data_IF_821890755938
#
_entry.id   IF_821890755938
#
_cell.length_a   1.000
_cell.length_b   1.000
_cell.length_c   1.000
_cell.angle_alpha   90.00
_cell.angle_beta   90.00
_cell.angle_gamma   90.00
#
_symmetry.space_group_name_H-M   'P 1'
#
loop_
_entity.id
_entity.type
_entity.pdbx_description
1 polymer ?
#
# COMPACT_ATOMS: atom_id res chain seq x y z
N UNK A 1 20.74 -46.07 -0.42
CA UNK A 1 19.34 -46.47 -1.00
C UNK A 1 18.30 -46.44 -0.02
N UNK A 2 17.63 -45.72 0.03
CA UNK A 2 16.18 -45.40 0.69
C UNK A 2 15.57 -44.05 0.40
N UNK A 3 14.77 -43.92 -0.65
CA UNK A 3 13.98 -42.31 -0.50
C UNK A 3 13.20 -41.89 0.35
N UNK A 4 13.38 -40.71 -0.05
CA UNK A 4 12.77 -39.42 0.66
C UNK A 4 11.57 -39.29 -0.07
N UNK A 5 10.40 -39.61 0.21
CA UNK A 5 9.08 -39.27 -0.89
C UNK A 5 9.00 -37.60 -0.42
N UNK A 6 8.17 -37.15 -1.95
CA UNK A 6 7.82 -36.12 -2.06
C UNK A 6 6.23 -36.16 -1.68
N UNK A 7 6.21 -34.76 -0.51
CA UNK A 7 5.03 -33.97 0.01
C UNK A 7 4.52 -33.04 -0.94
N UNK A 8 3.84 -32.67 -1.23
CA UNK A 8 3.08 -31.76 -1.33
C UNK A 8 2.97 -30.00 -2.08
N UNK A 9 3.02 -29.63 -2.94
CA UNK A 9 2.75 -28.11 -3.47
C UNK A 9 0.97 -28.60 -3.91
N UNK A 10 0.37 -28.06 -3.75
CA UNK A 10 -1.05 -28.06 -4.22
C UNK A 10 -1.38 -26.42 -4.22
N UNK A 11 -1.05 -25.50 -5.20
CA UNK A 11 -1.45 -24.72 -5.75
C UNK A 11 -2.92 -24.65 -6.60
N UNK A 12 -4.26 -24.37 -5.62
CA UNK A 12 -5.70 -24.55 -6.43
C UNK A 12 -5.10 -23.08 -7.36
N UNK A 13 -5.01 -23.29 -8.76
CA UNK A 13 -5.58 -22.53 -9.75
C UNK A 13 -6.81 -21.85 -9.49
N UNK A 14 -7.37 -20.92 -9.35
CA UNK A 14 -8.60 -20.64 -8.83
C UNK A 14 -8.66 -19.43 -10.34
N UNK A 15 -9.11 -20.27 -11.16
CA UNK A 15 -9.44 -19.76 -12.41
C UNK A 15 -10.77 -19.14 -12.33
N UNK A 16 -10.58 -17.50 -11.91
CA UNK A 16 -12.03 -16.26 -12.25
C UNK A 16 -12.33 -16.80 -13.67
N UNK A 17 -13.19 -17.45 -13.94
CA UNK A 17 -13.69 -17.24 -15.18
C UNK A 17 -14.43 -15.92 -15.50
N UNK A 18 -13.60 -14.77 -16.21
CA UNK A 18 -14.84 -13.76 -16.22
C UNK A 18 -15.32 -13.70 -16.98
N UNK A 19 -16.51 -13.37 -17.02
CA UNK A 19 -17.60 -13.63 -17.96
C UNK A 19 -17.93 -12.85 -19.51
N UNK A 20 -17.07 -13.26 -20.42
CA UNK A 20 -16.75 -13.22 -21.83
C UNK A 20 -18.17 -13.47 -22.47
N UNK A 21 -19.18 -12.56 -22.01
CA UNK A 21 -19.59 -11.92 -22.75
C UNK A 21 -20.62 -10.08 -22.42
N UNK A 22 -19.88 -9.25 -22.16
CA UNK A 22 -19.78 -8.41 -22.25
C UNK A 22 -19.47 -7.67 -24.13
N UNK A 23 -20.45 -7.77 -24.77
CA UNK A 23 -20.49 -7.34 -26.22
C UNK A 23 -19.85 -6.50 -26.15
N UNK A 24 -18.59 -6.31 -26.68
CA UNK A 24 -17.80 -4.96 -27.36
C UNK A 24 -18.65 -3.96 -27.83
N UNK A 25 -20.33 -3.32 -27.70
CA UNK A 25 -20.63 -2.21 -28.13
C UNK A 25 -19.50 -1.52 -28.88
N UNK A 26 -19.06 -1.19 -29.91
CA UNK A 26 -18.38 -0.02 -30.89
C UNK A 26 -18.66 1.20 -30.18
N UNK A 27 -17.52 1.87 -29.31
CA UNK A 27 -17.84 3.23 -28.95
C UNK A 27 -17.84 3.61 -29.95
N UNK A 28 -18.74 4.81 -30.34
CA UNK A 28 -18.88 5.36 -31.44
C UNK A 28 -16.99 6.35 -30.95
N UNK A 29 -16.63 7.21 -31.84
CA UNK A 29 -14.94 7.62 -31.80
C UNK A 29 -15.03 9.31 -30.37
N UNK A 30 -16.48 9.62 -30.42
CA UNK A 30 -16.92 10.40 -30.00
C UNK A 30 -17.32 10.43 -28.16
N UNK A 31 -17.81 9.15 -28.17
CA UNK A 31 -17.98 8.45 -27.32
C UNK A 31 -16.75 7.99 -25.97
N UNK A 32 -15.33 7.34 -27.12
CA UNK A 32 -14.64 7.51 -26.73
C UNK A 32 -13.57 8.84 -26.35
N UNK A 33 -13.33 9.56 -27.08
CA UNK A 33 -12.99 10.77 -27.10
C UNK A 33 -13.60 11.50 -25.61
N UNK A 34 -14.84 11.64 -25.15
CA UNK A 34 -15.39 12.06 -24.10
C UNK A 34 -14.97 11.11 -23.00
N UNK A 35 -14.92 9.83 -22.91
CA UNK A 35 -14.70 8.59 -21.75
C UNK A 35 -12.80 9.09 -21.41
N UNK A 36 -12.20 9.39 -22.45
CA UNK A 36 -10.54 9.64 -21.93
C UNK A 36 -10.31 11.03 -21.73
N UNK A 37 -11.36 12.07 -22.22
CA UNK A 37 -11.12 13.68 -21.26
C UNK A 37 -11.72 13.44 -19.97
N UNK A 38 -13.09 12.46 -19.49
CA UNK A 38 -13.34 12.52 -18.24
C UNK A 38 -12.50 12.00 -17.13
N UNK A 39 -11.90 10.81 -17.98
CA UNK A 39 -10.28 9.61 -17.54
C UNK A 39 -9.48 11.14 -16.61
N UNK A 40 -8.90 11.57 -17.74
CA UNK A 40 -7.70 12.59 -17.80
C UNK A 40 -8.19 13.50 -16.67
N UNK A 41 -9.56 13.97 -16.38
CA UNK A 41 -9.83 14.93 -15.44
C UNK A 41 -10.12 14.32 -14.03
N UNK A 42 -10.60 13.12 -13.57
CA UNK A 42 -10.29 12.64 -12.77
C UNK A 42 -8.98 12.05 -12.34
N UNK A 43 -8.08 11.84 -13.02
CA UNK A 43 -6.61 11.30 -13.11
C UNK A 43 -6.19 13.06 -12.19
N UNK A 44 -5.98 14.32 -13.07
CA UNK A 44 -5.38 15.39 -12.48
C UNK A 44 -6.19 15.59 -10.72
N UNK A 45 -7.11 15.43 -10.65
CA UNK A 45 -8.12 15.48 -9.77
C UNK A 45 -7.20 15.42 -8.47
N UNK A 46 -7.16 13.56 -8.58
CA UNK A 46 -6.39 12.48 -7.60
C UNK A 46 -5.27 13.03 -7.67
N UNK A 47 -4.32 13.57 -8.93
CA UNK A 47 -2.76 13.96 -8.29
C UNK A 47 -3.17 15.22 -7.75
N UNK A 48 -3.94 16.32 -7.88
CA UNK A 48 -3.84 17.29 -7.03
C UNK A 48 -4.43 16.71 -5.11
N UNK A 49 -5.03 15.69 -5.08
CA UNK A 49 -5.56 15.32 -3.86
C UNK A 49 -4.32 14.70 -3.08
N UNK A 50 -3.58 13.59 -4.15
CA UNK A 50 -2.60 13.21 -3.33
C UNK A 50 -1.47 14.44 -2.93
N UNK A 51 -1.06 14.95 -3.90
CA UNK A 51 -0.13 16.35 -3.10
C UNK A 51 -0.72 16.98 -2.50
N UNK A 52 -1.67 17.20 -2.18
CA UNK A 52 -2.20 17.63 -0.91
C UNK A 52 -2.21 16.92 0.24
N UNK A 53 -2.26 15.91 0.14
CA UNK A 53 -2.30 14.79 1.89
C UNK A 53 -0.47 14.95 1.66
N UNK A 54 0.46 14.92 0.65
CA UNK A 54 1.84 14.83 0.99
C UNK A 54 2.08 16.12 1.51
N UNK A 55 2.06 17.26 1.22
CA UNK A 55 1.97 18.81 2.16
C UNK A 55 1.70 18.30 3.32
N UNK A 56 -0.20 18.25 3.35
CA UNK A 56 -0.11 17.50 5.12
C UNK A 56 0.78 17.08 5.61
N UNK A 57 1.06 15.80 5.13
CA UNK A 57 1.58 15.13 6.14
C UNK A 57 3.42 15.75 6.42
N UNK A 58 3.80 16.32 5.47
CA UNK A 58 4.87 16.51 5.87
C UNK A 58 4.72 18.41 6.80
N UNK A 59 3.61 19.02 7.04
CA UNK A 59 3.24 19.94 8.07
C UNK A 59 3.20 19.32 9.42
N UNK A 60 2.63 17.56 9.57
CA UNK A 60 2.41 17.50 10.21
C UNK A 60 3.75 17.03 10.99
N UNK A 61 4.44 16.45 10.22
CA UNK A 61 5.91 15.55 10.60
C UNK A 61 6.91 17.55 10.81
N UNK A 62 7.50 18.24 10.58
CA UNK A 62 8.26 19.70 10.64
C UNK A 62 7.13 19.95 12.08
N UNK A 63 5.97 20.03 11.89
CA UNK A 63 5.14 20.43 13.80
C UNK A 63 5.38 19.49 14.47
N UNK A 64 6.17 17.49 14.71
CA UNK A 64 6.14 17.15 15.57
C UNK A 64 7.55 16.98 16.09
N UNK A 65 8.30 17.09 14.96
CA UNK A 65 9.90 17.69 15.02
C UNK A 65 10.08 19.12 15.73
N UNK A 66 9.50 19.95 15.52
CA UNK A 66 9.22 20.93 16.60
C UNK A 66 8.49 21.15 18.13
N UNK A 67 8.09 20.33 17.97
CA UNK A 67 7.62 19.85 19.61
C UNK A 67 8.96 19.22 20.23
N UNK A 68 9.24 17.74 19.28
CA UNK A 68 9.96 17.25 19.82
C UNK A 68 11.87 18.50 20.46
N UNK A 69 12.01 19.15 19.77
CA UNK A 69 12.80 19.81 19.95
C UNK A 69 12.73 21.13 21.09
N UNK A 70 11.62 22.02 21.08
CA UNK A 70 11.21 22.25 22.32
C UNK A 70 11.02 21.32 23.35
N UNK A 71 10.73 20.32 23.54
CA UNK A 71 11.10 19.58 24.47
C UNK A 71 12.34 18.86 25.06
N UNK A 72 12.92 18.44 24.52
CA UNK A 72 14.81 18.84 24.35
C UNK A 72 14.79 19.66 24.85
N UNK A 73 14.65 21.07 24.33
CA UNK A 73 15.72 22.15 24.80
C UNK A 73 14.91 22.25 26.05
N UNK A 74 13.64 22.43 26.91
CA UNK A 74 13.42 22.76 28.09
C UNK A 74 14.07 21.15 28.81
N UNK A 75 14.04 20.14 28.29
CA UNK A 75 14.42 19.32 29.06
C UNK A 75 16.01 19.45 29.82
N UNK A 76 16.96 20.19 29.15
CA UNK A 76 17.90 20.74 28.70
C UNK A 76 18.56 21.84 29.83
N UNK A 77 17.16 22.79 29.44
CA UNK A 77 17.15 23.61 30.79
C UNK A 77 17.23 23.42 31.96
N UNK A 78 16.02 22.41 32.33
CA UNK A 78 15.66 21.55 33.41
C UNK A 78 16.52 21.62 34.51
N UNK A 79 17.81 20.52 33.61
CA UNK A 79 18.77 20.33 33.60
C UNK A 79 20.03 20.86 34.41
N UNK A 80 20.08 22.36 33.83
CA UNK A 80 20.79 23.68 34.07
C UNK A 80 20.48 24.24 35.46
N UNK A 81 19.66 24.25 35.33
CA UNK A 81 18.95 24.57 36.87
C UNK A 81 19.17 23.84 37.84
N UNK A 82 18.72 22.78 38.00
CA UNK A 82 19.08 21.76 38.73
C UNK A 82 20.24 21.53 39.25
N UNK A 83 21.45 21.80 37.92
CA UNK A 83 22.82 21.99 38.87
C UNK A 83 23.16 23.17 39.80
N UNK A 84 22.07 24.40 39.79
CA UNK A 84 22.10 25.16 40.36
C UNK A 84 21.42 25.26 41.68
N UNK A 85 21.02 24.05 42.11
CA UNK A 85 20.32 24.08 43.22
C UNK A 85 18.90 24.69 43.23
N UNK A 86 18.73 25.48 42.29
CA UNK A 86 16.92 25.88 42.06
C UNK A 86 15.80 24.93 41.61
N UNK A 87 15.38 24.72 42.93
CA UNK A 87 14.35 23.62 42.49
C UNK A 87 13.20 24.19 41.23
N UNK A 88 13.22 24.01 40.40
CA UNK A 88 11.77 23.71 38.98
C UNK A 88 10.98 22.78 39.69
N UNK A 89 9.62 23.69 39.16
CA UNK A 89 8.25 22.60 39.56
C UNK A 89 8.24 21.92 38.16
N UNK A 90 7.79 20.53 38.37
CA UNK A 90 7.87 19.71 37.10
C UNK A 90 6.79 20.24 36.42
N UNK A 91 7.11 20.81 35.30
CA UNK A 91 5.93 21.90 34.61
C UNK A 91 5.62 20.91 33.55
N UNK A 92 4.20 20.40 33.33
CA UNK A 92 3.28 19.80 32.63
C UNK A 92 3.69 19.73 30.98
N UNK A 93 4.10 18.47 30.69
CA UNK A 93 4.15 18.41 29.35
C UNK A 93 3.60 18.88 28.32
N UNK A 94 4.04 20.04 27.42
CA UNK A 94 3.21 20.59 26.11
C UNK A 94 2.21 19.62 25.61
N UNK A 95 0.65 20.22 25.66
CA UNK A 95 -0.08 19.12 24.50
C UNK A 95 0.22 19.07 23.02
N UNK A 96 0.33 18.17 22.89
CA UNK A 96 0.21 18.23 21.08
C UNK A 96 -1.03 19.07 20.70
N UNK A 97 -0.52 19.33 19.65
CA UNK A 97 -1.44 20.26 18.66
C UNK A 97 -2.30 19.82 18.46
N UNK A 98 -3.50 19.41 19.20
CA UNK A 98 -4.72 18.90 18.67
C UNK A 98 -5.26 19.74 17.27
N UNK A 99 -5.77 18.72 16.46
CA UNK A 99 -5.98 18.95 14.95
C UNK A 99 -7.08 20.34 15.15
N UNK A 100 -6.53 21.18 13.96
CA UNK A 100 -7.51 22.53 14.52
C UNK A 100 -8.71 22.51 13.70
N UNK A 101 -9.77 22.32 14.44
CA UNK A 101 -11.25 22.32 13.52
C UNK A 101 -11.42 23.62 12.90
N UNK A 102 -11.66 23.88 11.87
CA UNK A 102 -12.02 24.95 10.83
C UNK A 102 -13.06 24.88 11.66
N UNK A 103 -13.35 26.65 12.50
CA UNK A 103 -14.43 27.36 12.69
C UNK A 103 -15.86 27.40 12.04
N UNK A 104 -16.53 26.77 13.04
CA UNK A 104 -18.16 27.07 12.94
C UNK A 104 -18.57 28.38 13.23
N UNK A 105 -19.14 28.95 12.23
CA UNK A 105 -19.80 30.26 12.50
C UNK A 105 -20.58 30.49 13.78
N UNK A 106 -19.90 31.48 14.52
CA UNK A 106 -21.22 32.27 15.75
C UNK A 106 -22.63 31.67 15.81
N UNK A 107 -23.17 31.16 16.89
CA UNK A 107 -24.78 31.13 17.04
C UNK A 107 -25.52 32.25 17.43
N UNK A 108 -26.38 32.68 16.79
CA UNK A 108 -27.33 33.92 17.20
C UNK A 108 -27.92 33.61 18.64
N UNK A 109 -28.60 34.45 19.07
CA UNK A 109 -29.16 33.98 20.66
C UNK A 109 -30.31 33.61 20.80
N UNK A 110 -30.89 32.33 21.45
CA UNK A 110 -31.61 31.35 21.52
C UNK A 110 -32.73 32.05 22.06
N UNK A 111 -34.02 31.58 21.59
CA UNK A 111 -35.31 31.25 22.50
C UNK A 111 -35.35 30.73 23.28
N UNK A 112 -36.47 31.37 24.17
CA UNK A 112 -36.83 30.87 25.25
C UNK A 112 -36.60 29.11 25.47
N UNK A 113 -36.31 28.29 26.44
CA UNK A 113 -36.85 26.26 25.84
C UNK A 113 -38.05 26.05 26.78
N UNK A 114 -38.49 25.01 26.27
CA UNK A 114 -39.25 24.65 26.94
C UNK A 114 -38.90 23.11 27.84
N UNK A 115 -39.50 23.26 29.12
CA UNK A 115 -39.38 22.28 30.36
C UNK A 115 -39.02 20.91 29.62
N UNK A 116 -37.97 20.05 29.15
CA UNK A 116 -37.97 18.89 28.62
C UNK A 116 -37.86 18.10 29.65
N UNK A 117 -38.16 17.18 30.33
CA UNK A 117 -38.12 15.95 31.37
C UNK A 117 -37.12 15.37 31.03
N UNK A 118 -35.94 15.88 31.94
CA UNK A 118 -34.87 14.92 32.15
C UNK A 118 -34.70 13.51 32.32
N UNK A 119 -35.00 12.69 31.22
CA UNK A 119 -34.98 11.39 31.13
C UNK A 119 -33.48 11.25 31.27
N UNK A 120 -32.64 10.41 32.23
CA UNK A 120 -31.53 10.24 32.80
C UNK A 120 -31.07 9.23 31.42
N UNK A 121 -30.55 10.17 30.60
CA UNK A 121 -29.52 9.33 29.21
C UNK A 121 -28.94 8.34 30.03
N UNK A 122 -29.22 6.71 29.84
CA UNK A 122 -27.77 6.27 30.61
C UNK A 122 -26.68 6.01 29.23
N UNK A 123 -25.74 7.07 29.74
CA UNK A 123 -24.26 7.73 29.38
C UNK A 123 -23.43 5.99 28.25
N UNK A 124 -23.69 5.38 29.21
CA UNK A 124 -23.38 3.85 28.97
C UNK A 124 -23.89 3.15 27.76
N UNK A 125 -25.05 3.18 27.44
CA UNK A 125 -26.18 2.73 26.76
C UNK A 125 -26.13 3.11 25.02
N UNK A 126 -25.54 4.85 25.68
CA UNK A 126 -25.10 6.02 24.06
C UNK A 126 -23.88 5.24 23.47
N UNK A 127 -23.13 5.47 24.68
CA UNK A 127 -21.82 4.90 23.88
C UNK A 127 -21.50 3.31 23.35
N UNK A 128 -22.70 2.57 24.28
CA UNK A 128 -22.60 1.39 23.44
C UNK A 128 -23.11 1.65 21.90
N UNK A 129 -24.41 1.79 21.66
CA UNK A 129 -24.93 2.36 20.55
C UNK A 129 -23.80 3.01 19.72
N UNK A 130 -23.16 3.77 19.71
CA UNK A 130 -21.76 4.42 19.01
C UNK A 130 -21.34 3.68 18.69
N UNK A 131 -20.46 2.98 19.45
CA UNK A 131 -19.25 1.52 19.16
C UNK A 131 -19.94 0.78 18.42
N UNK A 132 -20.96 -0.17 18.54
CA UNK A 132 -21.77 -0.69 17.67
C UNK A 132 -21.84 -0.05 16.06
N UNK A 133 -22.38 1.02 15.96
CA UNK A 133 -22.95 1.41 15.04
C UNK A 133 -21.44 2.03 14.19
N UNK A 134 -20.44 2.32 14.93
CA UNK A 134 -19.07 2.29 14.64
C UNK A 134 -18.29 1.30 13.96
N UNK A 135 -18.59 -0.14 14.59
CA UNK A 135 -18.22 -1.53 14.26
C UNK A 135 -18.89 -1.70 12.93
N UNK A 136 -20.28 -1.80 13.00
CA UNK A 136 -20.85 -2.30 11.52
C UNK A 136 -20.41 -1.38 10.50
N UNK A 137 -20.66 -0.16 10.43
CA UNK A 137 -19.92 0.95 9.47
C UNK A 137 -18.25 0.21 8.95
N UNK A 138 -17.29 0.30 10.40
CA UNK A 138 -15.72 -0.06 9.63
C UNK A 138 -16.23 -1.80 9.42
N UNK A 139 -17.18 -2.32 9.95
CA UNK A 139 -17.18 -4.03 8.85
C UNK A 139 -17.88 -3.74 7.76
N UNK A 140 -18.83 -3.24 7.23
CA UNK A 140 -19.02 -2.62 5.65
C UNK A 140 -17.74 -2.07 5.10
N UNK A 141 -17.06 -1.10 5.80
CA UNK A 141 -16.14 0.06 4.60
C UNK A 141 -14.75 -1.28 4.61
N UNK A 142 -14.80 -2.20 5.71
CA UNK A 142 -13.32 -3.53 5.42
C UNK A 142 -13.81 -4.22 3.98
N UNK A 143 -15.06 -4.90 4.28
CA UNK A 143 -15.58 -5.42 2.66
C UNK A 143 -15.96 -4.69 1.77
N UNK A 144 -15.09 -4.48 1.12
CA UNK A 144 -15.12 -3.42 -0.16
C UNK A 144 -13.88 -3.13 -1.05
N UNK A 145 -14.00 -2.39 -2.05
CA UNK A 145 -12.29 -2.35 -2.56
C UNK A 145 -11.95 -0.55 -1.71
N UNK A 146 -10.45 -1.39 -1.24
CA UNK A 146 -9.58 -0.05 -0.76
C UNK A 146 -8.23 -0.32 -1.68
N UNK A 147 -7.72 1.01 -1.09
CA UNK A 147 -6.17 1.10 -1.37
C UNK A 147 -5.27 0.99 -0.19
N UNK A 148 -4.28 0.59 -0.61
CA UNK A 148 -3.08 0.52 0.47
C UNK A 148 -1.62 0.50 -0.27
N UNK A 149 -0.28 0.21 0.55
CA UNK A 149 0.96 0.49 -0.14
C UNK A 149 1.46 -1.05 0.63
N UNK A 150 2.05 -1.57 -0.24
CA UNK A 150 2.77 -2.67 0.22
C UNK A 150 4.55 -2.89 0.24
N UNK A 151 5.06 -3.83 0.38
CA UNK A 151 6.51 -4.25 0.04
C UNK A 151 6.05 -5.64 -0.44
N UNK A 152 6.47 -5.69 -1.67
CA UNK A 152 6.16 -7.05 -2.18
C UNK A 152 7.94 -7.58 -2.63
N UNK A 153 8.07 -9.07 -2.61
CA UNK A 153 8.86 -9.94 -2.69
C UNK A 153 8.42 -10.24 -4.05
N UNK A 154 9.69 -10.65 -5.11
CA UNK A 154 9.12 -11.11 -6.77
C UNK A 154 10.28 -11.87 -6.84
N UNK A 155 9.75 -13.24 -7.54
CA UNK A 155 10.59 -14.12 -7.89
C UNK A 155 10.59 -14.27 -9.49
N UNK A 156 11.23 -13.74 -10.79
CA UNK A 156 11.61 -13.87 -11.55
C UNK A 156 11.24 -15.26 -12.03
N UNK A 157 10.02 -15.76 -13.24
CA UNK A 157 9.85 -16.91 -13.72
C UNK A 157 10.62 -17.05 -15.33
N UNK A 158 11.29 -15.55 -15.71
CA UNK A 158 11.47 -15.73 -17.03
C UNK A 158 13.08 -16.68 -17.28
N UNK A 159 13.25 -16.93 -18.54
CA UNK A 159 14.03 -18.12 -19.21
C UNK A 159 15.61 -17.33 -19.26
N UNK A 160 15.30 -15.96 -19.10
CA UNK A 160 16.64 -15.35 -18.76
C UNK A 160 16.73 -14.51 -18.09
N UNK A 161 18.17 -14.21 -17.29
CA UNK A 161 18.28 -13.33 -16.17
C UNK A 161 18.20 -11.62 -16.38
N UNK A 162 17.61 -11.21 -15.53
CA UNK A 162 17.66 -9.45 -15.11
C UNK A 162 18.93 -9.00 -14.72
N UNK A 163 19.43 -8.97 -16.11
CA UNK A 163 20.78 -8.02 -15.80
C UNK A 163 20.63 -6.16 -15.64
N UNK A 164 21.50 -6.17 -14.30
CA UNK A 164 21.58 -4.96 -13.70
C UNK A 164 23.25 -4.48 -13.82
N UNK A 165 24.00 -5.42 -14.11
CA UNK A 165 25.07 -5.10 -14.74
C UNK A 165 26.22 -5.94 -15.25
N UNK A 166 26.81 -6.12 -16.07
CA UNK A 166 27.37 -6.91 -17.07
C UNK A 166 28.63 -5.97 -17.51
N UNK A 167 29.68 -7.10 -17.46
CA UNK A 167 31.01 -6.72 -18.38
C UNK A 167 31.52 -7.81 -19.14
N UNK A 168 32.50 -7.18 -19.77
CA UNK A 168 33.57 -8.60 -20.53
C UNK A 168 34.83 -7.97 -19.92
N UNK A 169 35.32 -9.74 -19.75
CA UNK A 169 36.64 -9.23 -19.38
C UNK A 169 37.28 -10.39 -20.19
N UNK A 170 38.40 -10.67 -20.54
CA UNK A 170 39.30 -11.29 -21.76
C UNK A 170 38.43 -11.93 -22.95
N UNK A 171 37.46 -10.87 -23.47
CA UNK A 171 36.52 -11.47 -24.65
C UNK A 171 34.88 -11.97 -23.67
N UNK A 172 35.20 -12.41 -22.37
CA UNK A 172 34.15 -13.47 -21.94
C UNK A 172 33.14 -12.20 -21.36
N UNK A 173 31.90 -12.58 -21.61
CA UNK A 173 30.56 -11.59 -20.86
C UNK A 173 30.38 -12.53 -19.40
N UNK A 174 30.98 -11.45 -18.36
CA UNK A 174 30.64 -11.33 -16.80
C UNK A 174 28.94 -10.92 -16.21
N UNK A 175 28.10 -11.67 -15.78
CA UNK A 175 26.75 -10.41 -15.02
C UNK A 175 27.82 -10.75 -13.48
N UNK A 176 27.73 -8.83 -13.69
CA UNK A 176 28.34 -8.72 -12.04
C UNK A 176 27.05 -8.28 -11.32
N UNK A 177 25.99 -7.91 -11.24
CA UNK A 177 24.47 -7.95 -10.91
C UNK A 177 23.54 -8.52 -11.75
N UNK A 178 22.46 -9.83 -10.77
CA UNK A 178 21.71 -9.34 -11.76
C UNK A 178 20.29 -9.01 -10.68
N UNK A 179 19.45 -9.14 -11.20
CA UNK A 179 17.51 -8.62 -10.40
C UNK A 179 16.94 -9.71 -10.64
N UNK A 180 16.95 -11.06 -10.22
CA UNK A 180 16.28 -11.89 -10.51
C UNK A 180 14.93 -12.07 -9.19
N UNK A 181 14.88 -11.66 -8.25
CA UNK A 181 14.12 -11.48 -6.92
C UNK A 181 14.36 -9.94 -6.26
N UNK A 182 13.87 -9.22 -6.99
CA UNK A 182 13.98 -7.59 -6.28
C UNK A 182 12.67 -7.73 -5.59
N UNK A 183 12.90 -6.63 -4.24
CA UNK A 183 12.01 -6.06 -3.46
C UNK A 183 11.30 -4.90 -4.09
N UNK A 184 10.37 -4.54 -3.70
CA UNK A 184 9.66 -3.32 -4.44
C UNK A 184 8.44 -2.96 -3.84
N UNK A 185 8.27 -1.57 -3.71
CA UNK A 185 7.01 -0.93 -2.75
C UNK A 185 6.32 -1.10 -4.00
N UNK A 186 4.43 -0.97 -4.03
CA UNK A 186 3.55 -0.69 -4.77
C UNK A 186 2.71 -0.31 -4.22
N UNK A 187 1.81 -0.21 -4.73
CA UNK A 187 0.35 0.45 -4.69
C UNK A 187 -0.38 -0.34 -4.73
N UNK A 188 -1.69 -0.86 -4.04
CA UNK A 188 -2.40 -1.61 -4.24
C UNK A 188 -3.62 -1.39 -4.27
N UNK A 189 -4.67 -1.83 -5.13
CA UNK A 189 -5.98 -2.01 -4.64
C UNK A 189 -6.49 -3.37 -4.78
N UNK A 190 -8.00 -3.94 -3.87
CA UNK A 190 -8.33 -4.95 -3.47
C UNK A 190 -10.31 -5.04 -3.13
N UNK A 191 -10.40 -6.09 -3.36
CA UNK A 191 -11.81 -6.21 -2.93
C UNK A 191 -12.09 -7.38 -2.27
N UNK A 192 -12.24 -7.40 -1.02
CA UNK A 192 -12.22 -8.50 0.29
C UNK A 192 -13.99 -9.18 0.23
N UNK A 193 -14.42 -10.29 0.21
CA UNK A 193 -14.78 -10.67 0.27
C UNK A 193 -14.86 -11.20 2.26
N UNK A 194 -15.49 -10.83 3.01
CA UNK A 194 -15.55 -11.75 4.44
C UNK A 194 -16.47 -13.02 4.51
N UNK A 195 -15.63 -14.25 4.98
CA UNK A 195 -16.41 -15.79 5.24
C UNK A 195 -17.10 -15.41 6.54
N UNK A 196 -17.98 -16.14 6.44
CA UNK A 196 -18.74 -16.01 7.62
C UNK A 196 -18.62 -17.31 8.86
N UNK A 197 -16.85 -17.92 8.66
CA UNK A 197 -16.28 -18.70 9.32
C UNK A 197 -15.04 -17.89 9.93
N UNK A 198 -14.77 -18.67 11.03
CA UNK A 198 -13.46 -18.65 12.07
C UNK A 198 -12.11 -19.41 10.92
N UNK A 199 -11.06 -18.04 11.05
CA UNK A 199 -9.85 -18.93 10.30
C UNK A 199 -8.77 -18.86 11.56
N UNK A 200 -7.90 -20.31 11.83
CA UNK A 200 -7.18 -20.35 12.90
C UNK A 200 -7.44 -19.46 14.08
N UNK A 201 -8.75 -19.43 14.65
CA UNK A 201 -8.95 -19.01 15.73
C UNK A 201 -9.06 -17.01 15.72
N UNK A 202 -9.07 -16.62 14.33
CA UNK A 202 -9.64 -15.16 13.92
C UNK A 202 -10.61 -15.18 13.52
N UNK A 203 -11.87 -14.54 14.43
CA UNK A 203 -13.07 -14.32 14.21
C UNK A 203 -13.84 -14.20 12.65
N UNK A 204 -14.70 -14.09 12.26
CA UNK A 204 -15.30 -14.64 10.64
C UNK A 204 -15.28 -12.92 10.22
N UNK A 205 -15.58 -11.96 10.87
CA UNK A 205 -15.73 -10.29 10.47
C UNK A 205 -14.07 -9.71 10.51
N UNK A 206 -12.83 -10.19 11.30
CA UNK A 206 -11.82 -10.01 11.48
C UNK A 206 -10.81 -10.02 10.24
N UNK A 207 -11.41 -11.01 9.29
CA UNK A 207 -10.16 -11.59 7.87
C UNK A 207 -11.59 -11.42 7.08
N UNK A 208 -10.55 -11.53 5.80
CA UNK A 208 -11.18 -11.24 4.26
C UNK A 208 -10.07 -12.03 3.55
N UNK A 209 -10.93 -12.08 2.30
CA UNK A 209 -9.77 -12.58 0.97
C UNK A 209 -10.51 -12.47 -0.26
N UNK A 210 -9.82 -12.19 -1.09
CA UNK A 210 -10.42 -11.23 -2.67
C UNK A 210 -9.50 -11.07 -3.48
N UNK A 211 -9.33 -10.75 -4.51
CA UNK A 211 -8.63 -10.64 -5.49
C UNK A 211 -8.03 -9.10 -5.33
N UNK A 212 -6.70 -9.06 -5.62
CA UNK A 212 -5.69 -7.28 -5.43
C UNK A 212 -5.70 -7.31 -6.81
N UNK A 213 -5.26 -6.14 -7.50
CA UNK A 213 -4.31 -5.13 -8.67
C UNK A 213 -3.09 -4.64 -7.35
N UNK A 214 -1.97 -4.42 -7.92
CA UNK A 214 -0.90 -3.35 -7.65
C UNK A 214 -0.34 -2.66 -8.59
N UNK A 215 0.30 -1.82 -8.49
CA UNK A 215 1.49 -1.10 -9.60
C UNK A 215 2.22 -0.78 -8.94
N UNK A 216 3.43 -0.42 -9.77
CA UNK A 216 4.57 -0.08 -9.28
C UNK A 216 4.84 1.12 -9.73
N UNK A 217 4.91 2.43 -9.73
CA UNK A 217 5.16 3.72 -10.34
C UNK A 217 6.89 3.45 -10.82
N UNK A 218 7.69 3.70 -11.95
CA UNK A 218 8.44 4.25 -12.35
C UNK A 218 8.78 5.76 -12.10
N UNK A 219 10.39 5.59 -12.47
CA UNK A 219 11.17 6.99 -12.36
C UNK A 219 11.39 7.43 -13.73
N UNK A 220 11.23 6.47 -14.53
CA UNK A 220 11.63 7.35 -16.12
C UNK A 220 10.08 6.85 -16.68
N UNK A 221 9.63 5.52 -16.51
CA UNK A 221 8.45 5.08 -16.62
C UNK A 221 7.43 5.34 -16.02
N UNK A 222 5.89 5.51 -16.92
CA UNK A 222 4.66 5.48 -15.70
C UNK A 222 4.20 4.73 -14.89
N UNK A 223 4.89 3.19 -15.81
CA UNK A 223 4.54 1.52 -14.73
C UNK A 223 5.86 0.87 -14.82
N UNK A 224 6.35 0.56 -13.69
CA UNK A 224 7.61 -0.03 -14.15
C UNK A 224 7.17 -1.59 -13.65
N UNK A 225 5.70 -2.30 -12.84
CA UNK A 225 5.17 -3.40 -12.84
C UNK A 225 3.58 -3.42 -12.64
N UNK A 226 3.03 -4.05 -13.26
CA UNK A 226 1.27 -4.64 -12.48
C UNK A 226 1.69 -5.94 -11.49
N UNK A 227 0.98 -6.42 -10.76
CA UNK A 227 1.34 -7.28 -9.92
C UNK A 227 -0.74 -7.67 -9.90
N UNK A 228 -1.30 -8.89 -9.79
CA UNK A 228 -2.43 -9.13 -9.91
C UNK A 228 -2.25 -10.35 -9.12
N UNK A 229 -3.42 -10.89 -8.16
CA UNK A 229 -2.97 -11.84 -7.14
C UNK A 229 -4.59 -12.27 -6.26
N UNK A 230 -4.25 -12.70 -5.49
CA UNK A 230 -5.67 -13.19 -4.38
C UNK A 230 -4.54 -12.79 -2.78
N UNK A 231 -5.23 -11.58 -2.06
CA UNK A 231 -4.90 -11.41 -0.91
C UNK A 231 -6.25 -11.80 0.05
N UNK A 232 -5.02 -12.01 1.44
CA UNK A 232 -6.13 -12.39 2.67
C UNK A 232 -5.32 -11.09 3.41
N UNK A 233 -6.29 -10.43 3.94
CA UNK A 233 -6.84 -9.24 4.49
C UNK A 233 -6.81 -9.54 6.59
N UNK A 234 -6.22 -9.00 7.19
CA UNK A 234 -6.53 -9.21 8.88
C UNK A 234 -6.95 -8.26 9.37
N UNK A 235 -7.83 -7.52 9.79
CA UNK A 235 -8.23 -6.77 10.50
C UNK A 235 -7.63 -6.53 11.89
N UNK A 236 -7.04 -5.10 12.40
CA UNK A 236 -6.81 -5.09 14.07
C UNK A 236 -7.59 -5.09 15.10
N UNK A 237 -8.71 -4.02 14.53
CA UNK A 237 -9.75 -3.96 15.43
C UNK A 237 -11.33 -3.90 14.91
N UNK A 238 -12.15 -4.39 15.66
CA UNK A 238 -13.72 -4.43 15.22
C UNK A 238 -14.16 -3.52 14.44
N UNK A 239 -13.90 -2.38 15.53
CA UNK A 239 -14.25 -1.35 15.36
C UNK A 239 -13.49 -0.61 14.66
N UNK A 240 -12.46 -0.50 13.69
CA UNK A 240 -11.42 -0.34 12.60
C UNK A 240 -11.63 -0.85 11.16
N UNK A 241 -11.23 0.04 9.88
CA UNK A 241 -10.95 -0.21 9.29
C UNK A 241 -9.42 -0.81 8.12
N UNK A 242 -8.39 -0.74 9.39
CA UNK A 242 -7.24 -0.69 9.06
C UNK A 242 -6.91 -2.35 9.00
N UNK A 243 -6.22 -2.40 8.30
CA UNK A 243 -5.88 -4.26 8.12
C UNK A 243 -4.75 -4.53 7.43
N UNK A 244 -3.57 -5.45 7.83
CA UNK A 244 -2.40 -6.44 7.42
C UNK A 244 -3.22 -7.10 6.36
N UNK A 245 -2.46 -7.02 5.02
CA UNK A 245 -2.79 -7.71 4.20
C UNK A 245 -1.66 -8.38 3.80
N UNK A 246 -1.66 -10.02 3.49
CA UNK A 246 -1.10 -11.05 2.60
C UNK A 246 -1.23 -11.31 0.83
N UNK A 247 -0.79 -10.19 0.37
CA UNK A 247 -1.01 -10.82 -1.28
C UNK A 247 0.19 -12.03 -1.79
N UNK A 248 -0.58 -12.72 -2.46
CA UNK A 248 0.13 -13.58 -3.61
C UNK A 248 -0.51 -13.48 -4.72
N UNK A 249 0.64 -13.74 -5.92
CA UNK A 249 0.17 -13.52 -7.43
C UNK A 249 1.02 -13.80 -8.37
N UNK A 250 0.86 -13.21 -9.18
CA UNK A 250 1.57 -12.86 -10.55
C UNK A 250 2.14 -11.23 -10.50
N UNK A 251 3.03 -10.93 -11.62
CA UNK A 251 3.64 -9.76 -11.17
C UNK A 251 4.24 -10.08 -12.73
N UNK A 252 4.10 -8.61 -13.89
CA UNK A 252 3.87 -8.46 -15.14
C UNK A 252 5.49 -7.27 -14.78
N UNK A 253 6.39 -7.36 -15.89
CA UNK A 253 7.37 -5.97 -15.85
C UNK A 253 7.63 -5.86 -17.02
N UNK A 254 7.44 -4.88 -17.82
CA UNK A 254 7.18 -4.76 -18.87
C UNK A 254 8.95 -4.31 -20.08
N UNK A 255 9.53 -4.06 -18.79
CA UNK A 255 10.50 -2.99 -19.39
C UNK A 255 11.63 -3.90 -18.41
N UNK A 256 12.04 -5.20 -18.64
CA UNK A 256 13.26 -5.65 -18.16
C UNK A 256 14.36 -5.46 -19.23
N UNK A 257 15.16 -5.51 -18.31
CA UNK A 257 17.23 -5.17 -19.23
C UNK A 257 17.82 -7.17 -18.85
N UNK A 258 17.90 -7.47 -20.26
CA UNK A 258 18.19 -8.34 -20.43
C UNK A 258 19.47 -8.59 -21.81
N UNK A 259 20.47 -9.60 -21.48
CA UNK A 259 21.51 -9.81 -22.80
C UNK A 259 20.67 -9.79 -24.00
N UNK A 260 21.45 -9.15 -24.66
CA UNK A 260 21.29 -9.57 -26.25
C UNK A 260 20.81 -10.97 -27.22
N UNK A 261 20.64 -11.07 -27.90
CA UNK A 261 20.35 -12.08 -28.38
C UNK A 261 21.95 -12.51 -28.97
N UNK A 262 21.67 -13.78 -28.94
CA UNK A 262 23.53 -14.30 -28.91
C UNK A 262 24.54 -14.48 -27.87
N UNK A 263 23.93 -13.25 -27.03
CA UNK A 263 25.06 -13.29 -25.58
C UNK A 263 24.69 -14.20 -24.87
N UNK A 264 25.42 -14.67 -23.94
CA UNK A 264 25.05 -15.31 -22.74
C UNK A 264 26.46 -15.52 -21.77
N UNK A 265 25.66 -15.20 -20.52
CA UNK A 265 26.84 -15.65 -19.25
C UNK A 265 27.65 -16.63 -19.20
N UNK A 266 29.18 -15.95 -19.24
CA UNK A 266 30.19 -16.85 -19.22
C UNK A 266 30.51 -17.82 -20.03
N UNK A 267 29.97 -16.95 -21.46
CA UNK A 267 30.62 -17.30 -22.68
C UNK A 267 31.62 -16.16 -23.66
N UNK A 268 32.19 -16.35 -24.58
CA UNK A 268 32.56 -15.64 -25.09
C UNK A 268 31.70 -14.76 -26.16
N UNK A 269 31.97 -13.45 -25.99
CA UNK A 269 31.32 -12.61 -27.43
C UNK A 269 30.68 -12.82 -28.31
N UNK A 270 29.84 -12.61 -29.42
CA UNK A 270 29.57 -13.62 -30.73
C UNK A 270 30.99 -12.38 -31.74
N UNK A 271 31.10 -13.52 -32.53
CA UNK A 271 32.10 -12.86 -33.16
C UNK A 271 32.00 -11.46 -33.69
N UNK A 272 33.39 -10.59 -34.14
CA UNK A 272 32.41 -9.16 -34.52
C UNK A 272 32.13 -8.12 -33.61
N UNK A 273 31.99 -8.62 -31.90
CA UNK A 273 31.15 -7.88 -31.29
C UNK A 273 32.22 -7.44 -30.31
N UNK A 274 32.31 -5.85 -29.70
CA UNK A 274 33.50 -5.59 -28.51
C UNK A 274 32.75 -5.10 -27.55
N UNK A 275 31.20 -5.41 -27.41
CA UNK A 275 30.16 -4.38 -26.20
C UNK A 275 29.18 -5.36 -26.39
N UNK A 276 28.77 -5.67 -24.91
CA UNK A 276 27.44 -6.48 -24.57
C UNK A 276 26.38 -5.40 -25.18
N UNK A 277 25.37 -5.67 -25.94
CA UNK A 277 23.84 -5.91 -26.05
C UNK A 277 23.32 -5.70 -25.27
N UNK A 278 22.44 -4.98 -24.83
CA UNK A 278 21.11 -4.98 -24.21
C UNK A 278 20.09 -5.04 -24.70
N UNK A 279 19.13 -5.93 -24.88
CA UNK A 279 17.44 -5.59 -24.74
C UNK A 279 16.78 -5.38 -23.46
N UNK A 280 15.56 -5.17 -23.86
CA UNK A 280 14.55 -4.73 -22.83
C UNK A 280 13.09 -5.64 -23.32
N UNK A 281 12.53 -6.45 -22.37
CA UNK A 281 11.59 -7.19 -22.52
C UNK A 281 11.12 -7.35 -21.16
N UNK A 282 9.58 -8.06 -21.50
CA UNK A 282 8.50 -8.22 -20.69
C UNK A 282 9.05 -9.88 -19.77
N UNK A 283 8.79 -10.01 -18.61
CA UNK A 283 9.10 -11.04 -17.74
C UNK A 283 7.90 -11.11 -16.88
N UNK A 284 7.65 -12.20 -16.78
CA UNK A 284 6.46 -12.52 -15.61
C UNK A 284 7.22 -13.41 -14.11
N UNK A 285 7.05 -12.92 -13.00
CA UNK A 285 7.37 -13.51 -11.88
C UNK A 285 6.32 -13.84 -10.64
N UNK A 286 6.58 -14.83 -10.04
CA UNK A 286 5.61 -14.71 -8.70
C UNK A 286 5.99 -13.80 -7.71
N UNK A 287 4.96 -13.59 -6.89
CA UNK A 287 5.08 -12.58 -5.87
C UNK A 287 4.06 -12.34 -4.91
N UNK A 288 5.21 -12.27 -3.63
CA UNK A 288 4.03 -12.31 -2.24
C UNK A 288 4.44 -10.87 -1.91
N UNK A 289 3.64 -10.33 -1.16
CA UNK A 289 3.13 -9.12 -0.81
C UNK A 289 2.88 -9.19 0.67
N UNK A 290 3.40 -8.32 1.56
CA UNK A 290 2.40 -7.34 2.53
C UNK A 290 2.41 -6.39 2.62
N UNK A 291 1.13 -5.78 2.98
CA UNK A 291 0.61 -4.69 2.81
C UNK A 291 -0.63 -3.55 3.98
N UNK A 292 -0.48 -2.63 3.79
CA UNK A 292 -1.15 -2.10 4.87
C UNK A 292 -2.30 -1.21 4.18
N UNK A 293 -3.25 -1.17 4.38
CA UNK A 293 -4.66 -0.65 3.96
C UNK A 293 -5.52 0.36 5.35
N UNK A 294 -5.78 1.51 4.73
CA UNK A 294 -5.98 2.46 6.17
C UNK A 294 -7.37 3.21 5.35
#
# INVERSE_FOLDING_TARGET
>A
MTTLGRTIAIFAAASVAWPASASAQQLTTEQAERAEADLKARYRDALAMARDQVADARRRERAERRLAKANAARASAQRELAQLGIAVPAAAPVPALAPAQAGAPAPAPAPAAPVVAQQKLDVAAVRAAADAEAENKATRDFGGLALGTGLSLTVDLGTRDRIAEATVVDGIVRIKKSNNTPARLLFESHYLFKPQFDLLGVESDMWGVGPFVAIQPGDKEVINAIGLGVMLAFRREPTKTDSFNLGFGVIIDPDVQLLGDGIEANKPLPTGETMIRYREDSQIGLMAMASFSF
#
